data_IF_790636008705
#
_entry.id   IF_790636008705
#
_cell.length_a   1.000
_cell.length_b   1.000
_cell.length_c   1.000
_cell.angle_alpha   90.00
_cell.angle_beta   90.00
_cell.angle_gamma   90.00
#
_symmetry.space_group_name_H-M   'P 1'
#
loop_
_entity.id
_entity.type
_entity.pdbx_description
1 polymer ?
#
# COMPACT_ATOMS: atom_id res chain seq x y z
N UNK A 1 -3.60 1.24 12.31
CA UNK A 1 -3.60 0.27 12.04
C UNK A 1 -4.61 -0.61 11.70
N UNK A 2 -5.65 -0.96 12.93
CA UNK A 2 -6.90 -1.19 12.76
C UNK A 2 -7.82 -1.23 11.06
N UNK A 3 -7.89 -0.18 10.97
CA UNK A 3 -8.59 -0.18 10.07
C UNK A 3 -7.46 0.01 8.50
N UNK A 4 -6.49 0.94 8.47
CA UNK A 4 -6.18 1.33 7.12
C UNK A 4 -4.90 -0.11 6.79
N UNK A 5 -4.58 -0.69 7.92
CA UNK A 5 -4.15 -1.87 7.23
C UNK A 5 -5.00 -3.45 7.48
N UNK A 6 -5.70 -3.79 8.40
CA UNK A 6 -6.09 -4.93 8.83
C UNK A 6 -7.59 -4.89 8.07
N UNK A 7 -8.70 -3.59 8.06
CA UNK A 7 -9.72 -3.87 7.40
C UNK A 7 -9.09 -3.81 5.79
N UNK A 8 -8.51 -3.10 5.43
CA UNK A 8 -7.79 -3.57 4.37
C UNK A 8 -7.71 -4.77 3.72
N UNK A 9 -6.91 -5.58 4.22
CA UNK A 9 -6.94 -7.13 4.18
C UNK A 9 -7.69 -8.03 4.37
N UNK A 10 -8.68 -7.27 5.28
CA UNK A 10 -10.33 -8.41 4.91
C UNK A 10 -10.55 -8.26 4.09
N UNK A 11 -10.63 -7.11 3.58
CA UNK A 11 -11.49 -6.53 2.52
C UNK A 11 -10.84 -7.26 0.74
N UNK A 12 -9.25 -7.58 0.86
CA UNK A 12 -9.00 -8.15 0.22
C UNK A 12 -9.00 -9.44 0.11
N UNK A 13 -8.66 -10.07 1.36
CA UNK A 13 -8.89 -11.73 1.51
C UNK A 13 -9.90 -12.09 0.88
N UNK A 14 -11.43 -11.11 1.26
CA UNK A 14 -13.08 -11.73 1.03
C UNK A 14 -13.26 -11.47 -0.66
N UNK A 15 -12.44 -9.97 -1.29
CA UNK A 15 -12.96 -9.47 -2.53
C UNK A 15 -12.03 -10.06 -3.53
N UNK A 16 -10.60 -10.30 -3.42
CA UNK A 16 -9.61 -10.60 -4.18
C UNK A 16 -10.19 -12.11 -4.88
N UNK A 17 -10.79 -12.88 -4.15
CA UNK A 17 -11.15 -14.11 -5.03
C UNK A 17 -12.16 -14.15 -6.13
N UNK A 18 -12.91 -13.10 -6.16
CA UNK A 18 -14.25 -12.48 -6.68
C UNK A 18 -13.66 -12.09 -8.23
N UNK A 19 -12.43 -11.30 -8.32
CA UNK A 19 -11.60 -10.02 -9.43
C UNK A 19 -11.97 -11.42 -10.34
N UNK A 20 -12.19 -10.64 -11.47
CA UNK A 20 -12.90 -11.15 -12.93
C UNK A 20 -11.39 -10.85 -13.52
N UNK A 21 -11.19 -11.69 -14.59
CA UNK A 21 -10.24 -11.68 -15.13
C UNK A 21 -9.91 -9.83 -16.18
N UNK A 22 -9.15 -9.64 -16.27
CA UNK A 22 -9.25 -8.05 -16.54
C UNK A 22 -9.62 -7.25 -15.72
N UNK A 23 -9.89 -7.54 -14.29
CA UNK A 23 -10.02 -6.76 -12.98
C UNK A 23 -8.66 -5.95 -13.07
N UNK A 24 -8.91 -4.92 -12.46
CA UNK A 24 -8.15 -3.80 -11.87
C UNK A 24 -8.28 -3.89 -10.42
N UNK A 25 -7.58 -3.44 -9.32
CA UNK A 25 -7.48 -3.68 -8.15
C UNK A 25 -6.85 -2.52 -7.56
N UNK A 26 -6.97 -1.67 -6.78
CA UNK A 26 -6.17 -0.43 -6.42
C UNK A 26 -6.79 0.25 -4.60
N UNK A 27 -5.50 0.20 -4.59
CA UNK A 27 -4.88 0.14 -2.75
C UNK A 27 -4.69 1.83 -2.47
N UNK A 28 -5.29 2.57 -2.00
CA UNK A 28 -5.43 3.78 -1.75
C UNK A 28 -3.93 3.96 -1.04
N UNK A 29 -2.84 3.95 -0.81
CA UNK A 29 -1.63 4.49 0.18
C UNK A 29 -1.56 5.58 0.18
N UNK A 30 0.26 6.25 0.38
CA UNK A 30 0.29 7.59 0.77
C UNK A 30 1.64 7.89 0.64
N UNK A 31 2.44 8.83 0.06
CA UNK A 31 3.41 8.94 -0.08
C UNK A 31 4.25 9.17 0.99
N UNK A 32 3.43 9.65 2.56
CA UNK A 32 4.01 9.16 3.78
C UNK A 32 4.56 7.89 3.95
N UNK A 33 3.90 6.53 2.70
CA UNK A 33 4.65 5.27 3.73
C UNK A 33 5.89 5.18 3.09
N UNK A 34 6.28 5.76 1.76
CA UNK A 34 7.79 6.08 1.65
C UNK A 34 8.89 7.05 2.69
N UNK A 35 8.19 8.16 3.02
CA UNK A 35 8.71 8.71 4.09
C UNK A 35 8.61 7.77 5.64
N UNK A 36 7.81 6.89 5.68
CA UNK A 36 7.95 6.50 6.85
C UNK A 36 9.01 5.43 6.68
N UNK A 37 9.37 4.60 5.40
CA UNK A 37 10.24 3.50 5.13
C UNK A 37 11.41 3.59 5.25
N UNK A 38 11.78 5.30 5.03
CA UNK A 38 12.83 5.40 5.18
C UNK A 38 13.78 6.27 6.64
N UNK A 39 12.73 6.15 7.45
CA UNK A 39 12.96 6.25 8.79
C UNK A 39 12.85 5.07 9.69
N UNK A 40 12.52 3.79 8.77
CA UNK A 40 12.74 2.69 9.44
C UNK A 40 13.98 2.28 10.00
N UNK A 41 14.46 1.71 10.53
CA UNK A 41 15.92 0.63 10.47
C UNK A 41 16.46 -0.08 9.55
N UNK A 42 17.85 0.03 8.85
CA UNK A 42 17.99 -1.17 7.81
C UNK A 42 17.38 -2.39 7.93
N UNK A 43 17.19 -2.66 8.90
CA UNK A 43 16.92 -4.33 9.11
C UNK A 43 15.18 -4.30 9.06
N UNK A 44 13.87 -3.18 9.40
CA UNK A 44 12.68 -3.22 8.81
C UNK A 44 12.94 -2.46 7.50
N UNK A 45 13.79 -1.93 6.89
CA UNK A 45 13.57 -1.76 5.50
C UNK A 45 13.99 -2.73 4.44
N UNK A 46 14.57 -3.35 4.75
CA UNK A 46 14.76 -4.65 4.06
C UNK A 46 13.66 -5.82 3.90
N UNK A 47 13.41 -5.86 4.99
CA UNK A 47 11.57 -6.81 5.69
C UNK A 47 10.48 -6.24 4.09
N UNK A 48 10.60 -5.12 4.72
CA UNK A 48 9.35 -3.89 3.54
C UNK A 48 9.89 -4.13 2.14
N UNK A 49 11.30 -3.93 1.64
CA UNK A 49 11.79 -4.12 0.48
C UNK A 49 11.68 -5.56 -0.04
N UNK A 50 11.55 -6.72 1.10
CA UNK A 50 11.65 -8.04 -0.18
C UNK A 50 10.40 -8.03 -0.46
N UNK A 51 11.23 -8.91 -1.67
CA UNK A 51 10.00 -9.73 -2.75
C UNK A 51 9.59 -10.78 -2.62
N UNK A 52 9.99 -11.63 -1.57
CA UNK A 52 9.64 -12.09 -1.16
C UNK A 52 8.84 -12.52 0.68
N UNK A 53 8.63 -11.45 1.03
CA UNK A 53 7.95 -11.25 2.23
C UNK A 53 6.46 -11.98 2.38
N UNK A 54 6.05 -12.64 3.21
CA UNK A 54 4.44 -13.74 3.19
C UNK A 54 4.00 -12.15 4.13
N UNK A 55 2.66 -12.20 3.79
CA UNK A 55 1.63 -11.70 4.46
C UNK A 55 1.37 -12.05 5.40
N UNK A 56 1.46 -13.04 6.01
CA UNK A 56 1.34 -13.74 7.58
C UNK A 56 2.95 -13.32 8.27
N UNK A 57 4.03 -12.38 7.48
CA UNK A 57 5.24 -12.27 7.98
C UNK A 57 5.05 -10.84 8.14
N UNK A 58 4.47 -9.96 7.27
CA UNK A 58 3.85 -8.79 7.27
C UNK A 58 2.87 -8.59 8.58
N UNK A 59 2.04 -8.92 8.43
CA UNK A 59 1.29 -9.04 9.78
C UNK A 59 1.67 -9.22 10.78
N UNK A 60 2.62 -9.89 11.32
CA UNK A 60 3.47 -10.23 12.07
C UNK A 60 4.45 -8.68 12.72
N UNK A 61 4.96 -8.16 11.53
CA UNK A 61 5.19 -6.99 11.90
C UNK A 61 4.37 -5.48 12.03
N UNK A 62 3.14 -5.25 11.53
CA UNK A 62 2.18 -4.78 12.06
C UNK A 62 1.91 -4.44 13.14
N UNK A 63 1.51 -5.99 13.70
CA UNK A 63 1.25 -6.31 15.16
C UNK A 63 2.26 -5.71 16.05
N UNK A 64 3.62 -5.78 15.58
CA UNK A 64 4.72 -5.84 16.50
C UNK A 64 4.93 -4.03 16.76
N UNK A 65 4.68 -3.42 15.46
CA UNK A 65 4.90 -2.08 15.74
C UNK A 65 3.83 -1.26 16.90
N UNK A 66 2.67 -1.97 17.01
CA UNK A 66 1.43 -1.82 17.53
C UNK A 66 2.04 -2.03 18.95
N UNK A 67 2.46 -3.00 19.52
CA UNK A 67 2.79 -3.67 20.43
C UNK A 67 4.04 -2.71 20.99
N UNK A 68 5.15 -1.98 20.63
CA UNK A 68 5.93 -2.00 20.45
C UNK A 68 5.90 -0.34 21.10
N UNK A 69 4.79 0.22 20.32
CA UNK A 69 4.46 1.79 21.32
C UNK A 69 3.76 1.71 21.75
N UNK A 70 2.87 0.93 22.15
CA UNK A 70 2.91 0.41 23.94
C UNK A 70 3.45 0.23 25.01
N UNK A 71 4.46 -0.28 24.44
CA UNK A 71 5.33 -0.61 25.49
C UNK A 71 6.68 0.43 25.32
N UNK A 72 6.52 1.76 24.83
CA UNK A 72 7.36 2.96 24.52
C UNK A 72 8.41 2.50 24.08
N UNK A 73 9.15 1.25 23.08
CA UNK A 73 10.28 0.80 23.06
C UNK A 73 10.04 1.30 21.43
N UNK A 74 9.02 1.19 20.96
CA UNK A 74 9.35 1.45 19.07
C UNK A 74 10.62 2.22 18.44
N UNK A 75 11.28 3.24 19.12
CA UNK A 75 12.12 3.95 18.46
C UNK A 75 13.75 3.11 18.34
N UNK A 76 13.42 2.50 19.16
CA UNK A 76 14.56 1.64 19.37
C UNK A 76 14.21 0.37 19.14
N UNK A 77 13.75 -0.29 18.66
CA UNK A 77 13.01 -1.22 17.75
C UNK A 77 12.95 -1.16 16.42
N UNK A 78 13.51 0.37 15.99
CA UNK A 78 13.91 0.83 14.63
C UNK A 78 12.18 1.41 14.11
N UNK A 79 11.87 1.73 14.61
CA UNK A 79 10.52 1.98 13.84
C UNK A 79 10.26 3.64 13.89
N UNK A 80 9.92 4.32 12.95
CA UNK A 80 9.20 5.59 12.22
C UNK A 80 7.93 6.10 13.46
N UNK A 81 8.51 7.02 13.82
CA UNK A 81 7.67 7.86 15.04
C UNK A 81 6.62 8.63 14.06
N UNK A 82 5.32 7.82 12.88
CA UNK A 82 4.57 7.89 12.37
C UNK A 82 3.60 7.06 12.45
N UNK A 83 2.56 6.75 13.61
CA UNK A 83 1.68 5.66 13.26
C UNK A 83 0.68 5.23 11.79
N UNK A 84 0.36 6.84 11.09
CA UNK A 84 -0.37 6.61 10.09
C UNK A 84 0.51 6.11 8.75
N UNK A 85 2.29 6.14 9.20
CA UNK A 85 2.73 5.66 7.81
C UNK A 85 3.07 4.74 7.95
N UNK A 86 3.43 3.96 8.84
CA UNK A 86 3.59 2.82 9.28
C UNK A 86 2.18 1.82 8.71
N UNK A 87 0.96 2.35 9.16
CA UNK A 87 -0.12 1.73 8.44
C UNK A 87 0.29 1.93 7.12
N UNK A 88 0.23 2.58 6.58
CA UNK A 88 0.71 2.93 4.86
C UNK A 88 1.64 2.15 4.02
N UNK A 89 2.80 2.03 5.12
CA UNK A 89 3.37 0.67 4.80
C UNK A 89 3.10 -0.63 3.92
N UNK A 90 2.47 -0.86 5.73
CA UNK A 90 1.39 -2.01 5.58
C UNK A 90 0.58 -2.35 4.03
N UNK A 91 0.29 -1.07 3.77
CA UNK A 91 -1.09 -0.83 2.78
C UNK A 91 0.02 -1.08 1.39
N UNK A 92 1.61 -0.38 1.08
CA UNK A 92 1.62 -0.71 0.09
C UNK A 92 2.34 -1.93 0.13
N UNK A 93 2.88 -2.81 1.10
CA UNK A 93 3.49 -4.00 0.85
C UNK A 93 2.51 -5.16 0.48
N UNK A 94 1.35 -5.05 1.01
CA UNK A 94 0.39 -6.07 1.03
C UNK A 94 -0.14 -6.24 -0.30
N UNK A 95 -0.26 -4.81 -1.21
CA UNK A 95 -0.25 -4.98 -2.53
C UNK A 95 0.91 -4.95 -3.33
N UNK A 96 1.97 -5.10 -2.72
CA UNK A 96 2.98 -5.88 -3.38
C UNK A 96 3.00 -7.30 -3.24
N UNK A 97 2.52 -8.02 -2.20
CA UNK A 97 2.09 -9.25 -2.21
C UNK A 97 0.70 -9.82 -2.96
N UNK A 98 0.25 -9.17 -2.92
CA UNK A 98 -1.05 -9.77 -3.61
C UNK A 98 -0.92 -9.61 -5.08
N UNK A 99 0.05 -8.64 -5.54
CA UNK A 99 -0.05 -8.66 -6.94
C UNK A 99 0.84 -9.61 -7.08
N UNK A 100 2.30 -9.74 -6.05
CA UNK A 100 3.00 -11.45 -6.60
C UNK A 100 2.09 -12.62 -7.11
N UNK A 101 1.27 -13.04 -5.60
CA UNK A 101 0.43 -14.07 -5.51
C UNK A 101 -0.43 -14.35 -6.92
N UNK A 102 -0.97 -12.84 -7.50
CA UNK A 102 -1.90 -12.65 -8.79
C UNK A 102 -1.31 -13.23 -9.77
N UNK A 103 0.26 -13.24 -10.12
CA UNK A 103 1.01 -13.48 -10.80
C UNK A 103 0.96 -14.88 -10.53
N UNK A 104 1.52 -15.29 -9.79
CA UNK A 104 2.12 -16.83 -9.56
C UNK A 104 0.73 -17.69 -9.85
N UNK A 105 -0.55 -17.27 -9.39
CA UNK A 105 -1.66 -18.11 -9.39
C UNK A 105 -2.76 -18.08 -10.39
N UNK A 106 -2.93 -16.34 -11.34
CA UNK A 106 -3.58 -16.66 -11.81
C UNK A 106 -3.23 -15.26 -12.76
N UNK A 107 -2.01 -15.73 -13.58
CA UNK A 107 -0.98 -14.53 -14.21
C UNK A 107 -1.62 -14.52 -15.82
N UNK A 108 -2.79 -15.62 -16.26
CA UNK A 108 -3.71 -15.33 -17.52
C UNK A 108 -4.56 -14.77 -17.52
N UNK A 109 -5.47 -14.50 -16.44
CA UNK A 109 -6.39 -13.49 -16.26
C UNK A 109 -6.00 -12.21 -16.35
N UNK A 110 -5.06 -11.49 -16.45
CA UNK A 110 -4.38 -10.13 -16.29
C UNK A 110 -5.11 -9.19 -15.84
N UNK A 111 -5.18 -9.53 -14.64
CA UNK A 111 -5.61 -8.92 -13.29
C UNK A 111 -4.69 -7.98 -12.60
N UNK A 112 -4.56 -6.94 -12.70
CA UNK A 112 -3.55 -5.48 -12.37
C UNK A 112 -3.68 -4.89 -10.85
N UNK A 113 -3.06 -4.91 -10.29
CA UNK A 113 -3.05 -4.54 -8.55
C UNK A 113 -2.11 -3.69 -8.36
N UNK A 114 -2.12 -2.55 -7.93
CA UNK A 114 -0.84 -1.53 -7.30
C UNK A 114 -1.66 -0.99 -6.33
N UNK A 115 -0.75 -0.34 -5.71
CA UNK A 115 -0.69 0.62 -4.72
C UNK A 115 -0.85 1.90 -5.44
N UNK A 116 -1.42 3.31 -4.13
CA UNK A 116 -1.04 4.40 -5.07
C UNK A 116 -1.11 5.51 -3.65
N UNK A 117 -0.63 6.72 -4.33
CA UNK A 117 -1.20 8.12 -3.32
C UNK A 117 -1.86 8.86 -4.04
N UNK A 118 -2.91 9.14 -3.72
CA UNK A 118 -3.27 10.79 -4.66
C UNK A 118 -3.05 11.77 -4.03
N UNK A 119 -1.94 12.55 -3.61
CA UNK A 119 -1.41 13.11 -2.89
C UNK A 119 -1.81 14.19 -1.73
N UNK A 120 -1.45 15.34 -1.60
CA UNK A 120 -2.20 16.51 -0.63
C UNK A 120 -3.47 16.98 -1.10
N UNK A 121 -4.91 15.88 -1.03
CA UNK A 121 -5.97 16.03 -1.07
C UNK A 121 -7.01 17.06 0.04
N UNK A 122 -7.30 18.25 -0.69
CA UNK A 122 -8.41 18.98 0.27
C UNK A 122 -9.85 17.70 0.74
N UNK A 123 -9.75 17.28 1.94
CA UNK A 123 -10.96 16.23 2.27
C UNK A 123 -10.42 16.75 4.04
N UNK A 124 -11.48 16.39 4.49
CA UNK A 124 -11.42 16.65 6.45
C UNK A 124 -10.45 16.00 7.11
N UNK A 125 -9.81 14.61 6.00
CA UNK A 125 -8.68 14.10 6.88
C UNK A 125 -6.99 15.38 6.68
N UNK A 126 -7.36 15.91 5.32
CA UNK A 126 -6.04 17.00 5.55
C UNK A 126 -6.24 18.72 5.49
N UNK A 127 -7.60 18.85 5.52
CA UNK A 127 -7.73 20.45 5.63
C UNK A 127 -7.92 20.83 4.06
N UNK A 128 -8.28 22.44 4.29
CA UNK A 128 -8.58 23.00 3.21
C UNK A 128 -6.99 23.76 2.73
N UNK A 129 -5.84 23.61 3.18
CA UNK A 129 -4.82 24.34 3.33
C UNK A 129 -3.72 22.63 1.77
N UNK A 130 -4.40 21.66 2.25
CA UNK A 130 -3.66 20.87 1.05
C UNK A 130 -4.20 21.58 -0.34
N UNK A 131 -3.56 20.95 -1.08
CA UNK A 131 -3.17 21.71 -1.88
C UNK A 131 -4.14 20.95 -3.73
N UNK A 132 -4.30 20.18 -3.69
CA UNK A 132 -5.18 18.92 -4.59
C UNK A 132 -6.77 19.03 -4.26
N UNK A 133 -7.44 19.19 -5.20
CA UNK A 133 -8.84 19.00 -4.81
C UNK A 133 -9.18 17.60 -5.03
N UNK A 134 -10.46 17.23 -4.38
CA UNK A 134 -11.49 15.60 -4.49
C UNK A 134 -10.96 15.44 -5.74
N UNK A 135 -11.26 16.10 -6.56
CA UNK A 135 -11.11 15.85 -8.29
C UNK A 135 -9.47 15.53 -8.81
N UNK A 136 -8.98 16.22 -8.96
CA UNK A 136 -7.28 16.15 -9.02
C UNK A 136 -6.59 14.70 -7.73
N UNK A 137 -7.50 14.55 -7.08
CA UNK A 137 -6.88 13.39 -5.97
C UNK A 137 -7.59 12.24 -6.97
N UNK A 138 -8.46 12.14 -6.78
CA UNK A 138 -9.21 10.52 -7.75
C UNK A 138 -8.46 10.46 -9.14
N UNK A 139 -7.58 10.88 -9.82
CA UNK A 139 -6.82 11.32 -11.00
C UNK A 139 -6.16 9.78 -10.85
N UNK A 140 -5.02 10.09 -10.16
CA UNK A 140 -4.07 8.60 -9.93
C UNK A 140 -4.79 7.22 -9.35
N UNK A 141 -5.95 7.46 -8.79
CA UNK A 141 -6.71 6.04 -8.80
C UNK A 141 -7.86 5.42 -9.61
N UNK A 142 -8.15 6.15 -10.12
CA UNK A 142 -9.27 6.26 -11.01
C UNK A 142 -8.16 5.74 -12.40
N UNK A 143 -7.03 6.38 -13.03
CA UNK A 143 -5.90 5.79 -13.73
C UNK A 143 -5.86 4.24 -13.81
N UNK A 144 -4.93 3.85 -12.76
CA UNK A 144 -4.97 2.16 -12.02
C UNK A 144 -6.51 1.94 -12.48
N UNK A 145 -7.67 2.17 -11.84
CA UNK A 145 -8.91 1.20 -12.17
C UNK A 145 -9.28 1.06 -13.51
N UNK A 146 -8.78 1.77 -14.59
CA UNK A 146 -9.15 1.76 -16.13
C UNK A 146 -7.85 1.60 -16.96
N UNK A 147 -7.06 0.99 -16.39
CA UNK A 147 -5.86 0.78 -17.43
C UNK A 147 -6.20 -0.26 -18.42
N UNK A 148 -6.05 -0.22 -19.84
CA UNK A 148 -6.76 -1.04 -20.67
C UNK A 148 -6.42 -2.15 -20.77
N UNK A 149 -7.35 -3.48 -21.22
CA UNK A 149 -7.44 -4.69 -20.66
C UNK A 149 -6.18 -5.20 -21.08
N UNK A 150 -5.44 -4.86 -22.46
CA UNK A 150 -4.26 -5.00 -22.67
C UNK A 150 -3.46 -4.91 -22.21
N UNK A 151 -2.80 -4.08 -20.95
CA UNK A 151 -2.11 -3.54 -19.98
C UNK A 151 -1.61 -4.93 -19.58
N UNK A 152 0.26 -4.64 -19.58
CA UNK A 152 1.05 -5.44 -18.80
C UNK A 152 1.07 -5.22 -17.51
N UNK A 153 1.63 -3.85 -17.46
CA UNK A 153 1.06 -2.96 -16.12
C UNK A 153 1.11 -1.67 -16.02
N UNK A 154 1.04 -0.81 -15.06
CA UNK A 154 1.61 -1.38 -13.86
C UNK A 154 1.45 -2.67 -13.00
N UNK A 155 1.79 -3.19 -12.14
CA UNK A 155 1.51 -4.22 -11.40
C UNK A 155 2.59 -4.40 -10.36
N UNK A 156 1.82 -4.75 -8.88
CA UNK A 156 2.27 -4.65 -7.55
C UNK A 156 3.31 -3.10 -7.38
N UNK A 157 3.06 -2.30 -8.41
CA UNK A 157 3.71 -1.06 -7.87
C UNK A 157 3.13 -0.07 -7.32
N UNK A 158 4.16 0.58 -6.98
CA UNK A 158 3.71 1.73 -5.86
C UNK A 158 3.22 3.22 -6.77
N UNK A 159 2.37 3.38 -7.13
CA UNK A 159 2.35 4.60 -7.67
C UNK A 159 1.54 6.04 -7.47
N UNK A 160 1.91 7.27 -8.25
CA UNK A 160 1.99 8.80 -7.33
C UNK A 160 1.79 9.77 -9.11
N UNK A 161 0.95 10.53 -9.21
CA UNK A 161 0.74 11.10 -10.50
C UNK A 161 1.30 10.40 -11.78
N UNK A 162 0.00 9.98 -11.66
CA UNK A 162 0.22 8.14 -12.78
C UNK A 162 1.58 8.14 -13.15
N UNK A 163 2.77 7.98 -12.31
CA UNK A 163 3.96 7.87 -12.76
C UNK A 163 4.61 6.55 -11.49
N UNK A 164 5.44 5.46 -11.47
CA UNK A 164 5.76 4.22 -10.77
C UNK A 164 6.89 5.00 -9.85
N UNK A 165 6.18 4.46 -8.89
CA UNK A 165 7.90 5.63 -8.01
C UNK A 165 8.71 4.20 -7.08
N UNK A 166 9.84 4.36 -6.80
CA UNK A 166 10.51 3.21 -6.53
C UNK A 166 10.31 3.07 -4.98
N UNK A 167 9.81 2.47 -4.58
CA UNK A 167 9.81 1.60 -3.09
C UNK A 167 10.90 1.00 -2.21
#
# INVERSE_FOLDING_TARGET
>A
MKTNFFSTRDVCTELLPLMKPQGRVVNVSSDVSVRALKSCSPELQQKFRSDTISEEELVRLMNKFVEDTKNGVHEKEGWPSTAYGVSKIGVTVLSRIHARNLSEHRGGDKILLNACCPGWVRTDMAGPKATKSPEEGAETPVYLALLPPEAEGPHGQFVSEKKVRPW
#
